data_IF_588922728349
#
_entry.id   IF_588922728349
#
_cell.length_a   1.000
_cell.length_b   1.000
_cell.length_c   1.000
_cell.angle_alpha   90.00
_cell.angle_beta   90.00
_cell.angle_gamma   90.00
#
_symmetry.space_group_name_H-M   'P 1'
#
loop_
_entity.id
_entity.type
_entity.pdbx_description
1 polymer ?
#
# COMPACT_ATOMS: atom_id res chain seq x y z
N UNK A 1 -47.76 -2.28 37.31
CA UNK A 1 -46.66 -1.30 37.21
C UNK A 1 -46.06 -1.44 36.03
N UNK A 2 -45.24 -0.49 35.18
CA UNK A 2 -44.55 -0.28 33.87
C UNK A 2 -43.53 -0.64 34.06
N UNK A 3 -42.71 -1.67 34.10
CA UNK A 3 -40.62 -1.66 33.91
C UNK A 3 -40.63 -0.73 32.76
N UNK A 4 -39.88 0.26 33.08
CA UNK A 4 -39.13 1.12 32.16
C UNK A 4 -37.72 0.45 31.75
N UNK A 5 -38.32 -0.15 30.30
CA UNK A 5 -37.21 -0.96 29.62
C UNK A 5 -35.80 0.14 29.28
N UNK A 6 -35.35 0.48 30.15
CA UNK A 6 -34.11 1.99 29.53
C UNK A 6 -33.50 1.12 28.44
N UNK A 7 -33.71 2.37 27.67
CA UNK A 7 -32.77 2.18 25.91
C UNK A 7 -31.04 2.91 26.30
N UNK A 8 -30.62 1.39 26.70
CA UNK A 8 -29.08 1.28 26.91
C UNK A 8 -27.99 0.86 26.37
N UNK A 9 -29.18 1.04 24.59
CA UNK A 9 -27.80 1.26 23.35
C UNK A 9 -26.70 1.96 23.68
N UNK A 10 -26.06 0.74 24.14
CA UNK A 10 -24.45 1.21 24.01
C UNK A 10 -23.49 1.64 22.73
N UNK A 11 -24.36 2.20 21.59
CA UNK A 11 -23.83 2.80 20.44
C UNK A 11 -23.15 3.84 20.57
N UNK A 12 -22.11 3.82 20.10
CA UNK A 12 -21.12 4.88 20.72
C UNK A 12 -21.39 5.70 19.50
N UNK A 13 -21.83 6.78 20.13
CA UNK A 13 -22.32 8.07 19.08
C UNK A 13 -20.71 8.72 18.80
N UNK A 14 -19.82 8.99 19.17
CA UNK A 14 -18.23 9.59 19.20
C UNK A 14 -17.90 9.05 17.59
N UNK A 15 -18.54 7.75 16.89
CA UNK A 15 -17.55 7.11 16.20
C UNK A 15 -18.43 7.25 14.59
N UNK A 16 -17.57 7.30 13.72
CA UNK A 16 -18.40 7.41 12.46
C UNK A 16 -19.74 5.76 11.98
N UNK A 17 -20.69 6.24 11.59
CA UNK A 17 -21.48 4.71 11.15
C UNK A 17 -20.95 4.48 10.06
N UNK A 18 -20.94 2.72 10.12
CA UNK A 18 -20.98 1.62 9.37
C UNK A 18 -19.88 0.42 9.85
N UNK A 19 -19.42 -0.49 8.53
CA UNK A 19 -19.06 -1.44 9.16
C UNK A 19 -17.43 -1.69 9.69
N UNK A 20 -17.21 -2.23 10.55
CA UNK A 20 -16.31 -1.98 10.95
C UNK A 20 -15.18 -3.77 10.86
N UNK A 21 -13.82 -3.78 10.47
CA UNK A 21 -13.15 -4.97 10.17
C UNK A 21 -13.00 -5.64 11.51
N UNK A 22 -13.47 -6.58 11.76
CA UNK A 22 -13.32 -7.48 13.08
C UNK A 22 -11.79 -7.83 12.99
N UNK A 23 -10.93 -7.13 13.41
CA UNK A 23 -9.04 -7.98 13.27
C UNK A 23 -9.31 -8.27 14.69
N UNK A 24 -9.29 -9.44 15.64
CA UNK A 24 -8.63 -9.92 17.00
C UNK A 24 -7.48 -9.22 17.25
N UNK A 25 -7.27 -8.16 18.93
CA UNK A 25 -5.79 -8.11 19.47
C UNK A 25 -4.61 -9.10 19.24
N UNK A 26 -5.62 -10.45 19.94
CA UNK A 26 -4.71 -11.58 19.28
C UNK A 26 -3.80 -11.39 17.82
N UNK A 27 -4.69 -11.35 17.28
CA UNK A 27 -3.80 -11.14 15.32
C UNK A 27 -1.96 -10.16 15.47
N UNK A 28 -2.50 -8.89 15.86
CA UNK A 28 -1.89 -7.80 16.33
C UNK A 28 -1.03 -8.15 16.97
N UNK A 29 -0.90 -8.43 18.52
CA UNK A 29 -0.15 -8.66 19.11
C UNK A 29 0.97 -10.31 19.12
N UNK A 30 0.49 -10.98 17.89
CA UNK A 30 1.59 -12.01 17.51
C UNK A 30 2.84 -12.09 16.50
N UNK A 31 3.42 -12.89 16.88
CA UNK A 31 5.26 -11.90 16.56
C UNK A 31 5.29 -12.50 15.00
N UNK A 32 3.93 -13.28 14.63
CA UNK A 32 4.07 -13.69 13.23
C UNK A 32 3.60 -12.41 12.55
N UNK A 33 2.74 -11.61 12.79
CA UNK A 33 2.18 -9.83 12.58
C UNK A 33 3.23 -9.21 12.81
N UNK A 34 4.22 -9.48 14.38
CA UNK A 34 4.59 -8.66 14.05
C UNK A 34 6.42 -8.56 13.36
N UNK A 35 6.42 -9.89 12.75
CA UNK A 35 7.73 -10.27 11.83
C UNK A 35 6.77 -9.65 10.26
N UNK A 36 5.52 -9.67 9.78
CA UNK A 36 5.26 -8.74 8.50
C UNK A 36 5.95 -7.77 7.67
N UNK A 37 6.01 -7.30 6.97
CA UNK A 37 6.22 -6.30 6.27
C UNK A 37 4.99 -5.57 6.32
N UNK A 38 5.48 -3.87 6.09
CA UNK A 38 4.07 -2.77 6.00
C UNK A 38 3.22 -3.04 4.60
N UNK A 39 3.97 -3.69 4.10
CA UNK A 39 2.67 -4.22 2.48
C UNK A 39 2.05 -5.30 2.75
N UNK A 40 2.65 -6.16 3.57
CA UNK A 40 1.83 -7.36 3.95
C UNK A 40 0.61 -7.39 5.35
N UNK A 41 0.98 -6.57 5.70
CA UNK A 41 0.27 -5.54 6.68
C UNK A 41 -1.17 -5.23 6.25
N UNK A 42 -0.75 -4.25 5.22
CA UNK A 42 -1.62 -3.40 4.66
C UNK A 42 -2.57 -4.62 3.75
N UNK A 43 -1.78 -5.32 2.98
CA UNK A 43 -3.04 -6.37 2.19
C UNK A 43 -4.29 -6.91 3.02
N UNK A 44 -3.02 -7.48 4.42
CA UNK A 44 -4.27 -7.94 5.23
C UNK A 44 -5.29 -7.51 5.98
N UNK A 45 -5.08 -6.00 5.73
CA UNK A 45 -6.48 -5.36 6.16
C UNK A 45 -7.57 -5.59 4.44
N UNK A 46 -7.20 -5.50 3.32
CA UNK A 46 -7.39 -5.27 2.13
C UNK A 46 -8.69 -7.06 2.52
N UNK A 47 -7.74 -7.97 2.83
CA UNK A 47 -8.42 -9.28 3.01
C UNK A 47 -9.88 -9.39 3.85
N UNK A 48 -9.04 -8.47 5.03
CA UNK A 48 -10.33 -8.37 6.07
C UNK A 48 -11.59 -7.59 5.86
N UNK A 49 -10.93 -6.44 4.63
CA UNK A 49 -11.98 -5.56 4.67
C UNK A 49 -13.37 -6.27 3.28
N UNK A 50 -12.71 -7.47 2.84
CA UNK A 50 -13.72 -8.18 1.63
C UNK A 50 -14.60 -9.25 2.74
N UNK A 51 -14.23 -8.95 3.77
CA UNK A 51 -15.17 -10.07 4.66
C UNK A 51 -16.39 -9.21 4.74
N UNK A 52 -17.84 -10.02 4.85
CA UNK A 52 -18.81 -9.70 4.86
C UNK A 52 -19.72 -10.24 5.77
N UNK A 53 -19.18 -11.21 6.07
CA UNK A 53 -20.01 -12.31 7.58
C UNK A 53 -19.74 -13.87 7.07
N UNK A 54 -19.84 -14.76 5.89
CA UNK A 54 -20.26 -15.57 5.54
C UNK A 54 -19.54 -16.09 4.01
N UNK A 55 -18.55 -15.16 3.71
CA UNK A 55 -17.96 -15.34 2.74
C UNK A 55 -16.12 -15.35 3.11
N UNK A 56 -15.88 -15.77 4.11
CA UNK A 56 -14.58 -16.48 3.96
C UNK A 56 -13.71 -17.74 3.79
N UNK A 57 -13.04 -17.20 2.80
CA UNK A 57 -12.77 -18.83 1.74
C UNK A 57 -13.18 -17.98 0.23
N UNK A 58 -13.60 -16.89 0.28
CA UNK A 58 -13.85 -16.31 -1.18
C UNK A 58 -12.82 -15.07 -2.05
N UNK A 59 -11.94 -14.46 -0.62
CA UNK A 59 -11.23 -13.15 -0.51
C UNK A 59 -10.63 -13.29 -2.07
N UNK A 60 -10.08 -12.32 -2.07
CA UNK A 60 -9.47 -11.93 -3.65
C UNK A 60 -8.12 -11.39 -3.68
N UNK A 61 -6.95 -11.58 -4.01
CA UNK A 61 -5.91 -11.12 -4.37
C UNK A 61 -5.18 -10.82 -5.59
N UNK A 62 -6.27 -10.75 -6.82
CA UNK A 62 -5.98 -10.69 -7.90
C UNK A 62 -5.57 -8.77 -8.28
N UNK A 63 -4.61 -8.67 -8.86
CA UNK A 63 -4.44 -7.32 -9.72
C UNK A 63 -5.59 -6.50 -10.11
N UNK A 64 -6.26 -7.38 -10.65
CA UNK A 64 -7.94 -6.50 -11.50
C UNK A 64 -8.68 -5.86 -10.23
N UNK A 65 -8.86 -6.85 -9.20
CA UNK A 65 -9.53 -6.53 -8.32
C UNK A 65 -8.65 -5.44 -7.17
N UNK A 66 -7.86 -5.42 -7.00
CA UNK A 66 -7.18 -4.68 -5.75
C UNK A 66 -6.62 -3.18 -6.41
N UNK A 67 -6.54 -3.49 -8.22
CA UNK A 67 -5.99 -1.81 -8.56
C UNK A 67 -7.05 -0.96 -8.43
N UNK A 68 -8.72 -1.50 -8.11
CA UNK A 68 -9.86 -0.75 -7.33
C UNK A 68 -9.50 -0.28 -6.61
N UNK A 69 -8.42 -0.54 -5.85
CA UNK A 69 -8.68 -0.18 -3.69
C UNK A 69 -6.87 0.57 -4.24
N UNK A 70 -6.60 1.06 -5.10
CA UNK A 70 -5.16 1.80 -5.29
C UNK A 70 -4.01 1.21 -5.68
N UNK A 71 -4.14 -0.51 -5.51
CA UNK A 71 -2.46 -1.40 -5.42
C UNK A 71 -2.22 -1.82 -6.97
N UNK A 72 -1.62 -0.85 -7.32
CA UNK A 72 -0.41 -0.24 -8.93
C UNK A 72 0.13 -1.27 -8.76
N UNK A 73 1.04 -1.86 -7.72
CA UNK A 73 1.99 -3.02 -7.96
C UNK A 73 1.97 -4.20 -8.35
N UNK A 74 1.49 -5.39 -8.97
CA UNK A 74 1.54 -6.53 -9.27
C UNK A 74 3.18 -7.41 -7.83
N UNK A 75 4.21 -7.14 -8.26
CA UNK A 75 5.52 -7.53 -7.40
C UNK A 75 5.05 -6.90 -5.85
N UNK A 76 4.49 -6.04 -5.24
CA UNK A 76 4.18 -5.85 -4.24
C UNK A 76 2.74 -6.45 -3.84
N UNK A 77 1.90 -7.10 -4.21
CA UNK A 77 0.52 -7.94 -4.23
C UNK A 77 1.38 -9.59 -4.17
N UNK A 78 2.36 -9.60 -4.94
CA UNK A 78 2.89 -10.74 -4.94
C UNK A 78 3.90 -11.04 -3.57
N UNK A 79 4.27 -10.24 -3.49
CA UNK A 79 5.45 -9.89 -1.96
C UNK A 79 4.48 -10.50 -0.78
N UNK A 80 3.58 -9.33 -0.63
CA UNK A 80 2.85 -8.91 0.16
C UNK A 80 1.84 -10.68 0.81
N UNK A 81 1.23 -11.20 -0.56
CA UNK A 81 0.48 -12.26 -0.42
C UNK A 81 1.57 -13.43 -0.06
N UNK A 82 2.55 -13.27 -0.75
CA UNK A 82 3.61 -14.78 -0.12
C UNK A 82 3.86 -14.63 1.48
N UNK A 83 4.21 -13.42 1.96
CA UNK A 83 4.78 -12.90 3.35
C UNK A 83 2.96 -13.41 4.13
N UNK A 84 2.26 -13.50 3.77
CA UNK A 84 0.52 -13.32 4.36
C UNK A 84 0.59 -15.00 4.47
N UNK A 85 0.90 -15.68 3.24
CA UNK A 85 0.49 -17.40 2.95
C UNK A 85 1.51 -17.90 3.79
N UNK A 86 3.23 -17.66 3.75
CA UNK A 86 4.34 -17.90 4.60
C UNK A 86 3.97 -17.80 6.34
N UNK A 87 3.53 -16.78 6.97
CA UNK A 87 2.65 -16.46 8.15
C UNK A 87 1.63 -17.14 8.62
N UNK A 88 1.01 -17.70 7.63
CA UNK A 88 -0.09 -18.78 7.62
C UNK A 88 -1.38 -17.68 8.57
N UNK A 89 -1.77 -16.21 7.60
CA UNK A 89 -2.62 -15.64 7.75
C UNK A 89 -3.84 -15.34 7.29
N UNK A 90 -3.32 -16.31 5.84
CA UNK A 90 -4.12 -16.51 5.04
C UNK A 90 -3.72 -17.56 4.04
N UNK A 91 -5.12 -18.53 3.82
CA UNK A 91 -4.95 -19.92 3.07
C UNK A 91 -5.51 -19.94 1.83
N UNK A 92 -4.86 -20.56 0.75
CA UNK A 92 -5.36 -20.28 -0.22
C UNK A 92 -6.25 -21.84 -0.64
N UNK A 93 -7.43 -21.31 -0.77
CA UNK A 93 -9.12 -22.32 -0.74
C UNK A 93 -9.33 -22.84 -2.23
N UNK A 94 -8.89 -22.15 -3.32
CA UNK A 94 -8.69 -22.03 -4.85
C UNK A 94 -7.31 -21.74 -5.55
N UNK A 95 -7.04 -22.92 -6.24
CA UNK A 95 -5.81 -22.43 -7.15
C UNK A 95 -6.41 -21.92 -8.70
N UNK A 96 -6.54 -20.40 -8.52
CA UNK A 96 -6.35 -19.87 -9.96
C UNK A 96 -5.40 -20.25 -10.80
N UNK A 97 -6.12 -20.51 -11.95
CA UNK A 97 -5.61 -20.99 -13.52
C UNK A 97 -6.21 -20.39 -14.47
N UNK A 98 -5.77 -20.05 -15.83
CA UNK A 98 -5.50 -19.44 -16.94
C UNK A 98 -6.75 -20.19 -17.76
N UNK A 99 -7.64 -19.64 -18.17
CA UNK A 99 -7.64 -18.15 -18.64
C UNK A 99 -8.34 -17.72 -17.46
N UNK A 100 -9.81 -18.67 -17.07
CA UNK A 100 -10.46 -17.26 -16.17
C UNK A 100 -10.79 -18.20 -14.74
N UNK A 101 -9.87 -18.72 -14.14
CA UNK A 101 -10.15 -19.49 -12.68
C UNK A 101 -9.29 -18.09 -11.96
N UNK A 102 -9.61 -17.37 -10.93
CA UNK A 102 -8.79 -16.73 -9.94
C UNK A 102 -8.45 -17.57 -8.89
N UNK A 103 -7.67 -17.21 -7.73
CA UNK A 103 -7.40 -17.82 -6.97
C UNK A 103 -7.98 -17.21 -5.64
N UNK A 104 -8.69 -18.20 -4.66
CA UNK A 104 -9.77 -17.69 -3.94
C UNK A 104 -8.55 -17.74 -2.34
N UNK A 105 -8.66 -16.82 -1.17
CA UNK A 105 -7.99 -17.37 -0.37
C UNK A 105 -9.27 -16.90 1.34
N UNK A 106 -8.60 -17.69 2.50
CA UNK A 106 -9.23 -17.49 3.48
C UNK A 106 -8.44 -16.46 4.65
N UNK A 107 -8.91 -16.08 5.75
CA UNK A 107 -8.04 -15.67 6.76
C UNK A 107 -8.25 -16.68 7.93
N UNK A 108 -7.10 -17.07 8.73
CA UNK A 108 -6.97 -17.81 9.17
C UNK A 108 -7.30 -18.10 10.36
N UNK A 109 -7.74 -16.64 11.34
CA UNK A 109 -8.28 -16.40 12.39
C UNK A 109 -9.59 -16.26 12.53
N UNK A 110 -10.41 -16.77 11.49
CA UNK A 110 -11.78 -17.11 11.47
C UNK A 110 -11.95 -18.54 11.29
N UNK A 111 -12.81 -19.09 10.91
CA UNK A 111 -13.66 -20.47 10.44
C UNK A 111 -13.57 -20.30 9.10
N UNK A 112 -13.10 -21.02 8.14
CA UNK A 112 -13.82 -21.37 7.15
C UNK A 112 -15.26 -21.59 6.68
N UNK A 113 -15.70 -20.62 5.88
CA UNK A 113 -17.21 -20.62 5.51
C UNK A 113 -17.61 -21.85 4.54
N UNK A 114 -18.78 -22.54 5.14
CA UNK A 114 -18.96 -23.84 3.89
C UNK A 114 -19.78 -23.39 2.55
N UNK A 115 -18.69 -23.04 2.10
CA UNK A 115 -19.36 -22.25 0.45
C UNK A 115 -18.63 -23.41 -0.50
N UNK A 116 -19.91 -23.39 -1.75
CA UNK A 116 -18.82 -24.02 -2.80
C UNK A 116 -18.13 -23.62 -3.69
N UNK A 117 -17.60 -24.58 -4.64
CA UNK A 117 -16.27 -24.08 -5.48
C UNK A 117 -14.97 -24.54 -4.67
N UNK A 118 -14.85 -24.75 -3.59
CA UNK A 118 -13.28 -24.67 -2.89
C UNK A 118 -12.38 -25.93 -3.73
N UNK A 119 -11.42 -26.33 -3.85
CA UNK A 119 -10.87 -27.21 -4.47
C UNK A 119 -10.73 -28.24 -3.48
N UNK A 120 -10.43 -29.74 -3.78
CA UNK A 120 -10.80 -30.80 -2.72
C UNK A 120 -9.64 -31.03 -1.84
N UNK A 121 -10.16 -31.27 -0.68
CA UNK A 121 -9.37 -31.49 0.18
C UNK A 121 -9.19 -29.77 1.79
N UNK A 122 -9.34 -28.85 0.51
CA UNK A 122 -9.60 -27.48 1.42
C UNK A 122 -10.28 -27.41 2.43
N UNK A 123 -11.70 -28.17 3.46
CA UNK A 123 -11.98 -28.16 4.28
C UNK A 123 -10.76 -28.86 5.71
N UNK A 124 -10.52 -30.18 5.33
CA UNK A 124 -9.17 -30.92 5.91
C UNK A 124 -8.02 -30.13 6.47
N UNK A 125 -7.56 -29.52 5.05
CA UNK A 125 -6.51 -28.19 5.36
C UNK A 125 -6.32 -27.22 6.01
N UNK A 126 -7.63 -26.75 5.73
CA UNK A 126 -7.52 -25.59 6.66
C UNK A 126 -7.15 -25.55 8.36
N UNK A 127 -6.46 -24.83 8.99
CA UNK A 127 -6.54 -24.73 9.98
C UNK A 127 -7.00 -23.23 10.81
N UNK A 128 -7.89 -23.34 11.61
CA UNK A 128 -7.92 -22.22 12.48
C UNK A 128 -7.32 -21.66 13.86
N UNK A 129 -6.65 -20.29 13.21
CA UNK A 129 -5.56 -19.84 13.79
C UNK A 129 -4.30 -20.48 13.39
N UNK A 130 -3.95 -20.99 12.28
CA UNK A 130 -2.24 -21.23 11.87
C UNK A 130 -1.41 -20.03 11.91
N UNK A 131 -1.44 -18.93 11.94
CA UNK A 131 -0.38 -17.99 12.52
C UNK A 131 -0.03 -17.74 13.81
N UNK A 132 -0.71 -18.55 14.37
CA UNK A 132 0.03 -18.79 15.86
C UNK A 132 1.12 -19.59 16.11
N UNK A 133 1.61 -20.67 14.66
CA UNK A 133 2.28 -21.37 14.95
C UNK A 133 3.51 -21.21 13.94
N UNK A 134 3.22 -20.51 13.18
CA UNK A 134 4.31 -19.56 12.57
C UNK A 134 5.03 -19.35 13.46
N UNK A 135 6.29 -19.36 13.34
CA UNK A 135 7.28 -18.48 14.18
C UNK A 135 7.90 -17.23 13.17
N UNK A 136 8.22 -16.48 13.68
CA UNK A 136 8.07 -14.90 13.27
C UNK A 136 9.33 -15.18 12.37
N UNK A 137 9.05 -14.58 10.88
CA UNK A 137 9.54 -14.67 9.65
C UNK A 137 10.58 -14.08 9.86
N UNK A 138 12.27 -14.91 10.42
CA UNK A 138 13.06 -14.25 10.27
C UNK A 138 13.67 -13.69 11.17
N UNK A 139 14.71 -13.85 11.89
CA UNK A 139 14.80 -12.92 13.24
C UNK A 139 15.31 -11.46 12.07
N UNK A 140 15.14 -10.46 13.13
CA UNK A 140 15.12 -8.76 12.61
C UNK A 140 16.68 -8.98 12.88
N UNK A 141 17.08 -9.16 11.06
CA UNK A 141 18.34 -8.43 11.30
C UNK A 141 18.72 -7.15 11.28
N UNK A 142 19.24 -6.78 12.77
CA UNK A 142 19.54 -5.28 12.85
C UNK A 142 19.86 -4.55 12.05
N UNK A 143 18.95 -3.48 11.77
CA UNK A 143 19.37 -2.39 10.39
C UNK A 143 20.92 -1.89 11.26
N UNK A 144 21.80 -2.33 10.04
CA UNK A 144 22.94 -1.83 9.92
C UNK A 144 22.89 -0.36 9.68
N UNK A 145 23.78 0.42 10.50
CA UNK A 145 22.85 1.90 10.32
C UNK A 145 23.24 2.85 9.11
N UNK A 146 22.54 3.11 8.15
CA UNK A 146 22.71 3.72 7.06
C UNK A 146 23.25 5.09 7.25
N UNK A 147 24.93 5.05 7.43
CA UNK A 147 25.59 6.23 7.47
C UNK A 147 25.58 7.03 6.42
N UNK A 148 24.86 8.39 6.87
CA UNK A 148 25.10 9.32 5.67
C UNK A 148 26.19 10.60 6.09
N UNK A 149 27.23 9.86 6.31
CA UNK A 149 28.59 10.31 6.13
C UNK A 149 29.21 11.50 5.18
N UNK A 150 29.14 12.35 5.03
CA UNK A 150 29.27 13.61 3.30
C UNK A 150 30.31 12.77 2.85
N UNK A 151 30.31 12.95 1.93
CA UNK A 151 31.54 13.20 0.35
C UNK A 151 31.45 13.69 -0.39
N UNK A 152 30.97 14.86 -0.44
CA UNK A 152 30.97 15.75 -1.59
C UNK A 152 31.75 17.25 -1.30
N UNK A 153 32.88 16.94 -1.71
CA UNK A 153 33.78 18.27 -2.04
C UNK A 153 34.92 18.26 -1.32
N UNK A 154 35.94 18.77 -1.55
CA UNK A 154 37.49 19.62 -1.18
C UNK A 154 38.15 19.13 0.14
N UNK A 155 39.44 19.39 -0.40
CA UNK A 155 40.61 19.08 0.98
C UNK A 155 40.66 20.67 1.40
N UNK A 156 40.89 21.10 2.44
CA UNK A 156 41.87 21.88 2.76
C UNK A 156 42.57 21.46 3.70
N UNK A 157 44.33 21.47 3.34
CA UNK A 157 44.95 22.07 3.78
C UNK A 157 45.22 22.20 5.28
N UNK A 158 46.38 21.34 6.60
CA UNK A 158 46.37 21.72 7.54
C UNK A 158 47.83 20.65 7.92
N UNK A 159 48.98 21.95 8.00
CA UNK A 159 50.06 21.72 7.88
C UNK A 159 51.04 21.06 8.32
N UNK A 160 51.79 20.08 8.35
CA UNK A 160 53.45 19.73 9.26
C UNK A 160 54.22 19.69 7.97
N UNK A 161 55.41 20.87 8.57
CA UNK A 161 56.64 20.90 7.82
C UNK A 161 57.55 20.14 8.62
N UNK A 162 57.90 18.94 7.64
CA UNK A 162 59.51 18.11 8.10
C UNK A 162 60.33 18.15 6.80
N UNK A 163 61.14 18.76 6.44
CA UNK A 163 61.92 18.99 5.03
C UNK A 163 63.04 17.57 5.00
N UNK A 164 63.62 17.74 3.73
CA UNK A 164 63.78 16.46 2.98
C UNK A 164 64.85 15.71 3.25
N UNK A 165 64.86 14.38 2.41
CA UNK A 165 66.50 13.62 2.20
C UNK A 165 66.40 12.84 0.44
N UNK A 166 67.03 13.65 -0.52
CA UNK A 166 67.34 13.02 -1.41
C UNK A 166 66.07 12.88 -2.30
N UNK A 167 66.95 12.85 -3.72
CA UNK A 167 68.03 13.28 -4.50
C UNK A 167 67.83 12.98 -5.95
N UNK A 168 68.79 13.66 -6.79
CA UNK A 168 68.85 13.52 -7.84
C UNK A 168 67.57 13.99 -8.78
N UNK A 169 67.78 14.81 -10.18
CA UNK A 169 68.11 14.59 -11.55
C UNK A 169 66.58 15.66 -12.50
N UNK A 170 66.94 17.06 -12.22
CA UNK A 170 66.20 17.75 -13.22
C UNK A 170 66.93 17.16 -14.57
N UNK A 171 65.97 17.09 -15.30
CA UNK A 171 65.73 16.78 -17.09
C UNK A 171 64.49 17.67 -17.78
N UNK A 172 65.03 18.48 -18.50
CA UNK A 172 63.95 19.56 -19.07
C UNK A 172 64.01 19.08 -20.64
N UNK A 173 62.47 18.59 -21.04
CA UNK A 173 62.42 17.74 -22.36
C UNK A 173 61.44 18.84 -23.00
N UNK A 174 61.04 19.80 -23.40
CA UNK A 174 60.10 20.53 -24.24
C UNK A 174 60.89 21.91 -24.90
N UNK A 175 60.59 21.71 -26.17
CA UNK A 175 61.05 22.98 -26.90
C UNK A 175 60.87 24.34 -26.62
N UNK A 176 61.34 25.33 -26.64
CA UNK A 176 61.09 26.74 -27.12
C UNK A 176 60.25 27.58 -28.37
N UNK A 177 59.48 28.06 -28.52
CA UNK A 177 58.89 28.87 -29.26
C UNK A 177 58.57 28.73 -30.87
N UNK A 178 57.89 28.88 -31.10
CA UNK A 178 57.45 28.82 -32.64
C UNK A 178 56.46 29.50 -33.56
N UNK A 179 55.96 30.47 -34.43
CA UNK A 179 54.89 31.18 -34.97
C UNK A 179 54.31 30.38 -36.30
N UNK A 180 53.64 30.63 -36.82
CA UNK A 180 52.86 32.26 -36.62
C UNK A 180 51.34 31.96 -36.83
N UNK A 181 50.52 32.55 -37.51
CA UNK A 181 48.89 32.75 -37.44
C UNK A 181 48.93 32.88 -39.37
N UNK A 182 47.87 32.28 -40.28
CA UNK A 182 46.56 32.51 -39.86
C UNK A 182 45.65 31.21 -40.10
N UNK A 183 44.23 31.80 -40.23
CA UNK A 183 43.03 31.56 -40.56
C UNK A 183 42.73 30.86 -41.57
N UNK A 184 41.89 29.82 -41.95
CA UNK A 184 40.22 30.40 -42.42
C UNK A 184 39.07 30.30 -42.03
N UNK A 185 38.16 30.60 -41.19
CA UNK A 185 36.67 30.06 -41.33
C UNK A 185 36.14 30.22 -43.02
N UNK A 186 35.23 29.81 -43.36
CA UNK A 186 33.65 29.56 -42.68
C UNK A 186 32.59 28.50 -42.44
N UNK A 187 31.07 28.30 -42.19
CA UNK A 187 30.39 28.47 -42.59
C UNK A 187 29.00 28.35 -41.70
N UNK A 188 28.23 29.02 -41.37
CA UNK A 188 26.67 28.52 -41.09
C UNK A 188 26.83 27.81 -39.33
N UNK A 189 25.85 28.21 -38.46
CA UNK A 189 24.61 29.39 -38.15
C UNK A 189 24.66 29.13 -36.93
N UNK A 190 23.30 29.97 -36.22
CA UNK A 190 23.23 30.58 -34.98
C UNK A 190 22.69 30.09 -33.79
N UNK A 191 22.58 30.78 -32.94
CA UNK A 191 22.33 30.46 -31.56
C UNK A 191 20.82 31.45 -31.24
N UNK A 192 19.92 30.81 -30.51
CA UNK A 192 18.99 31.16 -29.48
C UNK A 192 18.32 30.41 -28.98
N UNK A 193 17.74 30.45 -27.55
CA UNK A 193 17.52 31.57 -26.54
C UNK A 193 16.90 31.31 -25.75
N UNK A 194 17.24 32.11 -24.18
CA UNK A 194 16.19 31.62 -23.27
C UNK A 194 15.14 31.68 -23.31
N UNK A 195 14.17 31.13 -22.26
CA UNK A 195 12.87 31.58 -20.95
C UNK A 195 12.93 30.94 -20.20
N UNK A 196 13.26 31.88 -19.09
CA UNK A 196 12.59 31.05 -17.96
C UNK A 196 11.11 31.98 -17.71
N UNK A 197 10.46 31.20 -17.09
CA UNK A 197 9.71 31.48 -15.99
C UNK A 197 8.32 30.67 -15.75
N UNK A 198 8.01 30.47 -14.23
CA UNK A 198 7.05 29.40 -13.68
C UNK A 198 6.51 30.97 -13.26
N UNK A 199 4.31 30.82 -13.61
CA UNK A 199 3.58 31.59 -13.02
C UNK A 199 3.38 31.16 -11.83
N UNK A 200 3.48 31.60 -10.44
CA UNK A 200 3.08 31.08 -9.14
C UNK A 200 2.10 32.56 -8.83
N UNK A 201 1.09 33.18 -8.62
CA UNK A 201 0.30 34.46 -8.65
C UNK A 201 0.43 34.73 -6.95
N UNK A 202 0.85 35.69 -7.27
CA UNK A 202 1.37 36.69 -6.10
C UNK A 202 0.14 37.45 -5.09
N UNK A 203 -0.09 36.91 -4.07
CA UNK A 203 -0.73 37.87 -2.57
C UNK A 203 -2.19 37.30 -3.21
N UNK A 204 -3.54 37.54 -1.91
CA UNK A 204 -4.14 36.96 -1.65
C UNK A 204 -5.12 37.44 -0.42
N UNK A 205 -6.38 36.88 0.03
CA UNK A 205 -7.26 37.44 1.13
C UNK A 205 -7.64 36.34 1.99
N UNK A 206 -7.74 36.15 2.91
CA UNK A 206 -8.44 35.04 3.70
C UNK A 206 -9.98 35.37 4.46
N UNK A 207 -10.77 34.55 4.37
CA UNK A 207 -12.16 34.81 4.91
C UNK A 207 -13.29 35.25 4.59
N UNK A 208 -13.92 34.88 3.48
CA UNK A 208 -15.96 34.94 3.50
C UNK A 208 -16.00 33.25 4.28
N UNK A 209 -17.03 33.46 4.85
CA UNK A 209 -18.23 32.54 5.29
C UNK A 209 -19.77 32.56 4.48
N UNK A 210 -20.44 31.53 4.44
CA UNK A 210 -20.79 31.25 3.35
C UNK A 210 -22.60 32.13 3.31
N UNK A 211 -22.77 32.09 1.91
CA UNK A 211 -24.49 32.62 1.32
C UNK A 211 -25.24 31.40 1.12
N UNK A 212 -26.55 31.52 0.96
CA UNK A 212 -27.54 30.65 1.61
C UNK A 212 -28.37 30.16 0.10
N UNK A 213 -29.28 28.60 0.20
CA UNK A 213 -29.99 28.21 0.08
C UNK A 213 -30.46 27.76 -1.29
N UNK A 214 -29.97 26.88 -1.98
CA UNK A 214 -31.45 26.52 -2.65
C UNK A 214 -31.84 24.93 -1.88
N UNK A 215 -33.01 25.30 -1.06
CA UNK A 215 -33.78 24.00 -0.83
C UNK A 215 -34.50 22.84 -1.88
N UNK A 216 -34.20 21.54 -2.09
CA UNK A 216 -34.71 20.84 -2.77
C UNK A 216 -35.74 19.58 -1.96
N UNK A 217 -36.89 20.43 -1.50
CA UNK A 217 -37.69 19.29 -0.96
C UNK A 217 -38.04 18.01 -1.53
N UNK A 218 -38.47 17.17 -0.46
CA UNK A 218 -38.85 15.52 -1.01
C UNK A 218 -40.39 15.49 -1.65
N UNK A 219 -40.68 14.86 -2.33
CA UNK A 219 -41.70 13.86 -3.23
C UNK A 219 -40.94 12.44 -3.21
N UNK A 220 -41.16 11.38 -2.41
CA UNK A 220 -40.87 10.19 -2.68
C UNK A 220 -42.53 9.71 -2.23
N UNK A 221 -43.37 9.05 -3.07
CA UNK A 221 -44.14 8.40 -2.96
C UNK A 221 -44.44 7.26 -2.48
N UNK A 222 -45.27 7.09 -1.15
CA UNK A 222 -45.90 5.55 -1.01
C UNK A 222 -46.78 5.19 -1.96
N UNK A 223 -46.61 4.02 -2.24
CA UNK A 223 -47.76 3.14 -2.68
C UNK A 223 -47.78 1.52 -1.94
N UNK A 224 -48.65 2.07 -1.12
CA UNK A 224 -49.42 0.47 -0.03
C UNK A 224 -50.00 -0.48 -1.49
N UNK A 225 -50.46 -1.54 -0.99
CA UNK A 225 -50.87 -2.34 -1.57
C UNK A 225 -50.39 -3.49 -2.51
N UNK A 226 -51.06 -4.63 -2.38
CA UNK A 226 -52.38 -5.23 -1.81
C UNK A 226 -51.89 -6.87 -1.33
N UNK A 227 -52.83 -7.49 -0.65
CA UNK A 227 -52.24 -8.81 -0.41
C UNK A 227 -53.64 -9.66 -0.31
N UNK A 228 -53.80 -10.20 -1.73
CA UNK A 228 -54.81 -11.70 -1.93
C UNK A 228 -53.96 -13.34 -1.84
N UNK A 229 -53.25 -13.73 -1.29
CA UNK A 229 -54.60 -14.77 -0.88
C UNK A 229 -55.31 -15.78 -2.21
N UNK A 230 -54.96 -16.58 -2.25
CA UNK A 230 -55.98 -17.26 -3.21
C UNK A 230 -55.78 -18.38 -2.22
N UNK A 231 -56.44 -19.46 -2.10
CA UNK A 231 -55.86 -20.99 -1.25
C UNK A 231 -56.71 -22.10 -2.67
N UNK A 232 -56.07 -23.13 -2.48
CA UNK A 232 -57.23 -24.41 -2.45
C UNK A 232 -57.76 -24.77 -3.78
N UNK A 233 -57.46 -25.32 -4.54
CA UNK A 233 -58.28 -26.48 -5.15
C UNK A 233 -57.33 -27.46 -5.78
N UNK A 234 -57.36 -29.08 -5.72
CA UNK A 234 -58.43 -29.97 -4.92
C UNK A 234 -59.39 -30.70 -6.53
N UNK A 235 -58.91 -30.98 -7.13
CA UNK A 235 -59.18 -32.19 -8.25
C UNK A 235 -58.46 -32.77 -8.73
#
# INVERSE_FOLDING_TARGET
MANGRGDRSRIDKGRDPGRFIGLPVSVLDSAAYLALSASARSLLLEVALQFHGDDNGRMLLSRAYLKTRGWNSSDMIDKGKRELLEAEFIFETVKGHRPNKASWYAMTWRRLDKLPGFDHGVERAFEQGAYKRAAPLVEVTKFKGYDKSRDHGLLPIGGAVLNPRGGTGTARIGPQRGTESPSPDPLCGPVKGANCQSPVPRHGHPLEEPSAGVAIDVRVALAQGDRHQTAALAS
#
